data_IF_662503148383
#
_entry.id   IF_662503148383
#
_cell.length_a   1.000
_cell.length_b   1.000
_cell.length_c   1.000
_cell.angle_alpha   90.00
_cell.angle_beta   90.00
_cell.angle_gamma   90.00
#
_symmetry.space_group_name_H-M   'P 1'
#
loop_
_entity.id
_entity.type
_entity.pdbx_description
1 polymer ?
#
# COMPACT_ATOMS: atom_id res chain seq x y z
N UNK A 1 -13.40 -42.50 -22.27
CA UNK A 1 -13.49 -41.26 -22.46
C UNK A 1 -12.91 -40.53 -21.48
N UNK A 2 -12.11 -41.09 -20.07
CA UNK A 2 -11.50 -40.09 -18.80
C UNK A 2 -9.80 -39.91 -19.70
N UNK A 3 -9.41 -40.69 -20.69
CA UNK A 3 -8.08 -39.99 -21.77
C UNK A 3 -8.59 -38.88 -22.63
N UNK A 4 -9.45 -38.80 -23.36
CA UNK A 4 -9.86 -37.99 -23.89
C UNK A 4 -9.86 -36.49 -23.58
N UNK A 5 -11.11 -36.63 -22.18
CA UNK A 5 -11.55 -35.42 -21.31
C UNK A 5 -9.93 -34.77 -20.85
N UNK A 6 -8.84 -35.76 -20.65
CA UNK A 6 -7.45 -35.14 -19.95
C UNK A 6 -6.87 -34.61 -21.65
N UNK A 7 -6.92 -35.08 -22.81
CA UNK A 7 -6.51 -34.55 -23.78
C UNK A 7 -7.10 -33.15 -23.76
N UNK A 8 -8.27 -33.09 -24.15
CA UNK A 8 -9.52 -31.97 -24.17
C UNK A 8 -8.87 -30.52 -23.18
N UNK A 9 -8.20 -31.05 -21.71
CA UNK A 9 -8.22 -30.39 -20.70
C UNK A 9 -6.91 -29.56 -21.25
N UNK A 10 -5.98 -30.55 -21.23
CA UNK A 10 -4.37 -30.24 -21.89
C UNK A 10 -4.32 -29.47 -22.93
N UNK A 11 -5.11 -29.33 -24.07
CA UNK A 11 -5.55 -28.65 -25.68
C UNK A 11 -6.41 -27.29 -25.11
N UNK A 12 -7.24 -27.51 -23.77
CA UNK A 12 -7.81 -25.60 -23.29
C UNK A 12 -6.81 -25.22 -22.74
N UNK A 13 -6.12 -25.89 -21.88
CA UNK A 13 -4.77 -25.47 -21.19
C UNK A 13 -3.73 -24.36 -22.35
N UNK A 14 -3.13 -25.25 -22.91
CA UNK A 14 -2.29 -25.20 -24.00
C UNK A 14 -2.38 -23.82 -25.38
N UNK A 15 -3.96 -23.73 -25.44
CA UNK A 15 -4.14 -22.85 -26.22
C UNK A 15 -4.34 -21.52 -25.77
N UNK A 16 -4.19 -20.80 -24.42
CA UNK A 16 -3.95 -19.30 -23.86
C UNK A 16 -2.91 -18.65 -24.27
N UNK A 17 -1.88 -19.47 -24.98
CA UNK A 17 -0.47 -18.19 -24.98
C UNK A 17 -0.71 -17.08 -25.73
N UNK A 18 -2.31 -17.11 -26.52
CA UNK A 18 -2.18 -15.96 -28.30
C UNK A 18 -2.70 -14.50 -27.67
N UNK A 19 -3.25 -14.47 -26.89
CA UNK A 19 -3.90 -13.47 -25.94
C UNK A 19 -3.21 -12.51 -25.14
N UNK A 20 -2.27 -13.41 -24.08
CA UNK A 20 -0.64 -12.59 -23.36
C UNK A 20 -0.14 -11.26 -24.15
N UNK A 21 0.02 -11.84 -25.52
CA UNK A 21 1.10 -11.05 -26.33
C UNK A 21 0.91 -9.93 -26.61
N UNK A 22 -0.41 -9.66 -26.72
CA UNK A 22 -1.15 -8.03 -27.10
C UNK A 22 -1.23 -7.26 -26.06
N UNK A 23 -1.11 -7.93 -24.82
CA UNK A 23 -1.18 -6.67 -23.71
C UNK A 23 0.01 -6.04 -23.23
N UNK A 24 1.48 -6.98 -23.75
CA UNK A 24 2.83 -6.69 -23.81
C UNK A 24 2.39 -4.99 -24.46
N UNK A 25 2.31 -4.95 -25.19
CA UNK A 25 2.15 -3.36 -25.79
C UNK A 25 1.04 -1.91 -25.15
N UNK A 26 1.71 -1.80 -24.74
CA UNK A 26 0.98 -0.61 -23.94
C UNK A 26 0.83 -0.72 -22.48
N UNK A 27 1.22 -2.01 -21.76
CA UNK A 27 1.27 -2.26 -20.08
C UNK A 27 2.02 -2.01 -19.22
N UNK A 28 3.27 -0.83 -19.78
CA UNK A 28 4.37 0.00 -19.34
C UNK A 28 3.09 1.33 -19.00
N UNK A 29 2.72 1.77 -20.26
CA UNK A 29 1.78 2.88 -19.78
C UNK A 29 0.63 3.18 -19.22
N UNK A 30 -0.22 1.79 -19.22
CA UNK A 30 -1.16 1.84 -18.23
C UNK A 30 -0.88 1.72 -16.83
N UNK A 31 0.04 1.26 -16.87
CA UNK A 31 0.54 0.78 -15.08
C UNK A 31 1.00 2.06 -14.78
N UNK A 32 1.79 2.94 -15.42
CA UNK A 32 2.17 4.26 -15.07
C UNK A 32 1.16 5.06 -14.60
N UNK A 33 0.16 4.78 -15.74
CA UNK A 33 -0.80 5.76 -15.56
C UNK A 33 -1.62 5.49 -14.28
N UNK A 34 -1.83 4.16 -14.06
CA UNK A 34 -2.56 4.14 -12.58
C UNK A 34 -1.79 4.26 -11.35
N UNK A 35 -0.35 4.30 -11.73
CA UNK A 35 0.45 4.56 -10.33
C UNK A 35 -0.20 6.24 -9.97
N UNK A 36 0.16 6.89 -11.40
CA UNK A 36 0.10 8.36 -11.08
C UNK A 36 -1.02 8.90 -10.58
N UNK A 37 -1.83 8.09 -11.28
CA UNK A 37 -3.47 8.46 -10.46
C UNK A 37 -3.77 7.74 -9.57
N UNK A 38 -3.33 6.63 -8.81
CA UNK A 38 -2.75 6.35 -7.14
C UNK A 38 -2.15 7.35 -6.46
N UNK A 39 -1.37 7.68 -7.02
CA UNK A 39 -0.37 8.93 -6.27
C UNK A 39 -0.70 10.08 -5.98
N UNK A 40 -1.64 10.58 -7.10
CA UNK A 40 -2.77 11.51 -6.56
C UNK A 40 -3.68 11.70 -5.71
N UNK A 41 -4.28 10.76 -5.56
CA UNK A 41 -5.33 10.30 -5.12
C UNK A 41 -5.61 10.19 -3.31
N UNK A 42 -4.22 9.30 -2.98
CA UNK A 42 -3.29 9.23 -2.26
C UNK A 42 -3.10 10.81 -1.46
N UNK A 43 -2.20 11.12 -2.26
CA UNK A 43 -1.96 12.31 -1.72
C UNK A 43 -3.38 14.02 -1.34
N UNK A 44 -4.40 13.72 -2.02
CA UNK A 44 -5.20 14.27 -1.98
C UNK A 44 -6.09 13.97 -0.59
N UNK A 45 -6.29 12.55 -0.68
CA UNK A 45 -6.97 12.22 0.72
C UNK A 45 -5.98 11.96 1.32
N UNK A 46 -4.92 12.62 1.66
CA UNK A 46 -3.53 12.73 3.23
C UNK A 46 -4.07 13.93 3.18
N UNK A 47 -3.78 15.23 2.50
CA UNK A 47 -4.01 16.33 2.63
C UNK A 47 -5.21 16.84 3.07
N UNK A 48 -6.67 16.07 2.93
CA UNK A 48 -7.94 16.56 3.36
C UNK A 48 -7.92 15.84 4.96
N UNK A 49 -7.61 14.67 4.90
CA UNK A 49 -7.39 13.96 6.16
C UNK A 49 -6.48 14.81 6.75
N UNK A 50 -5.62 15.26 6.63
CA UNK A 50 -4.76 15.89 7.70
C UNK A 50 -5.27 17.43 8.31
N UNK A 51 -5.90 18.36 6.99
CA UNK A 51 -6.71 19.05 7.34
C UNK A 51 -7.50 19.01 8.52
N UNK A 52 -8.20 18.44 8.65
CA UNK A 52 -9.65 17.61 9.16
C UNK A 52 -8.82 17.48 10.42
N UNK A 53 -7.78 16.44 10.70
CA UNK A 53 -6.99 16.00 12.01
C UNK A 53 -6.55 17.06 12.79
N UNK A 54 -5.96 17.72 12.04
CA UNK A 54 -5.66 19.11 12.70
C UNK A 54 -6.33 20.19 13.51
N UNK A 55 -7.48 20.08 12.58
CA UNK A 55 -8.67 21.17 13.60
C UNK A 55 -9.08 20.05 14.83
N UNK A 56 -9.03 18.94 14.42
CA UNK A 56 -9.80 17.71 15.63
C UNK A 56 -8.33 17.46 16.49
N UNK A 57 -7.32 17.57 16.17
CA UNK A 57 -6.28 17.33 17.38
C UNK A 57 -5.97 18.82 18.11
N UNK A 58 -6.70 19.84 17.80
CA UNK A 58 -6.31 21.45 18.27
C UNK A 58 -7.42 21.89 19.16
N UNK A 59 -9.35 20.61 19.08
CA UNK A 59 -9.90 20.91 19.35
C UNK A 59 -10.56 19.56 20.66
N UNK A 60 -9.22 18.89 20.68
CA UNK A 60 -9.53 17.87 21.53
C UNK A 60 -8.09 17.27 22.39
N UNK A 61 -8.35 16.70 23.47
CA UNK A 61 -7.82 16.29 24.76
C UNK A 61 -7.81 14.78 24.66
N UNK A 62 -6.84 14.60 25.85
CA UNK A 62 -6.57 13.02 26.22
C UNK A 62 -5.99 11.94 25.30
N UNK A 63 -7.24 10.47 24.86
CA UNK A 63 -7.26 9.90 24.10
C UNK A 63 -7.54 10.68 22.33
N UNK A 64 -8.13 11.34 22.42
CA UNK A 64 -9.03 11.53 20.91
C UNK A 64 -7.57 12.73 20.35
N UNK A 65 -6.79 13.45 21.77
CA UNK A 65 -5.99 14.29 20.78
C UNK A 65 -4.49 13.46 20.03
N UNK A 66 -4.59 12.45 20.90
CA UNK A 66 -3.28 11.62 20.40
C UNK A 66 -3.64 10.51 19.39
N UNK A 67 -5.24 9.97 19.31
CA UNK A 67 -6.03 10.00 17.55
C UNK A 67 -5.39 10.57 16.71
N UNK A 68 -5.68 11.98 16.78
CA UNK A 68 -5.95 12.64 15.61
C UNK A 68 -4.43 12.73 15.48
N UNK A 69 -3.47 13.14 16.13
CA UNK A 69 -1.60 13.43 16.01
C UNK A 69 -1.28 12.23 14.98
N UNK A 70 -1.54 10.76 15.52
CA UNK A 70 -1.21 9.50 15.27
C UNK A 70 -2.07 9.87 13.70
N UNK A 71 -2.93 9.95 13.40
CA UNK A 71 -3.49 10.28 11.95
C UNK A 71 -3.20 11.54 11.29
N UNK A 72 -2.33 12.58 12.18
CA UNK A 72 -1.30 13.62 11.04
C UNK A 72 -0.49 12.83 10.67
N UNK A 73 0.08 11.98 12.12
CA UNK A 73 1.81 11.49 11.65
C UNK A 73 1.53 10.38 10.92
N UNK A 74 0.91 9.75 10.18
CA UNK A 74 0.54 8.50 8.89
C UNK A 74 0.20 9.24 7.52
N UNK A 75 -0.48 10.38 7.62
CA UNK A 75 -1.02 10.68 6.41
C UNK A 75 0.20 11.42 5.90
N UNK A 76 1.26 12.04 6.56
CA UNK A 76 2.70 12.39 6.31
C UNK A 76 3.42 11.52 6.17
N UNK A 77 3.41 10.32 6.26
CA UNK A 77 3.98 8.76 5.31
C UNK A 77 3.18 8.88 4.52
N UNK A 78 2.01 8.74 4.23
CA UNK A 78 1.49 8.44 2.89
C UNK A 78 1.68 9.46 1.96
N UNK A 79 1.76 11.13 2.35
CA UNK A 79 2.25 11.96 1.72
C UNK A 79 3.63 11.71 0.78
N UNK A 80 4.72 11.10 1.89
CA UNK A 80 6.28 10.79 1.36
C UNK A 80 5.84 9.39 0.46
N UNK A 81 5.15 8.62 0.03
CA UNK A 81 4.87 7.56 -0.49
C UNK A 81 4.30 7.76 -1.50
N UNK A 82 3.14 8.78 -1.44
CA UNK A 82 2.63 9.74 -2.60
C UNK A 82 3.92 10.21 -3.83
N UNK A 83 4.58 11.38 -2.71
CA UNK A 83 5.57 12.11 -3.47
C UNK A 83 6.78 11.46 -4.47
N UNK A 84 6.99 10.49 -3.52
CA UNK A 84 7.53 9.70 -3.89
C UNK A 84 7.56 8.63 -5.09
N UNK A 85 6.55 8.15 -5.25
CA UNK A 85 5.43 7.38 -6.38
C UNK A 85 5.66 8.16 -7.34
N UNK A 86 4.75 9.41 -7.06
CA UNK A 86 4.99 10.91 -8.26
C UNK A 86 5.83 10.96 -9.18
N UNK A 87 7.08 11.03 -8.42
CA UNK A 87 8.31 11.58 -9.07
C UNK A 87 9.24 10.88 -9.81
N UNK A 88 8.72 9.42 -9.76
CA UNK A 88 9.19 8.20 -9.95
C UNK A 88 8.01 8.18 -11.43
N UNK A 89 6.78 7.82 -11.18
CA UNK A 89 5.89 8.19 -12.42
C UNK A 89 6.46 9.19 -13.64
N UNK A 90 6.80 10.34 -12.58
CA UNK A 90 6.90 11.37 -13.95
C UNK A 90 7.87 10.94 -14.85
N UNK A 91 9.13 10.36 -14.17
CA UNK A 91 10.47 10.65 -14.73
C UNK A 91 10.53 8.84 -15.31
N UNK A 92 9.42 8.39 -15.71
CA UNK A 92 9.06 7.31 -16.65
C UNK A 92 9.12 7.66 -18.15
N UNK A 93 10.47 6.89 -18.67
CA UNK A 93 10.50 7.01 -20.48
C UNK A 93 9.47 6.47 -20.90
N UNK A 94 8.75 6.83 -22.13
CA UNK A 94 8.29 6.53 -23.01
C UNK A 94 8.74 5.42 -23.56
N UNK A 95 8.38 3.65 -24.28
CA UNK A 95 9.21 2.85 -24.65
C UNK A 95 9.55 1.78 -23.74
N UNK A 96 8.97 2.05 -22.22
CA UNK A 96 9.79 0.59 -21.13
C UNK A 96 9.47 -0.71 -22.02
N UNK A 97 10.89 -0.75 -22.00
CA UNK A 97 10.93 -2.57 -22.10
C UNK A 97 10.24 -3.08 -21.15
N UNK A 98 9.49 -4.35 -21.26
CA UNK A 98 9.29 -5.37 -20.05
C UNK A 98 9.97 -5.16 -19.20
N UNK A 99 11.51 -5.64 -18.80
CA UNK A 99 11.96 -5.17 -17.95
C UNK A 99 12.64 -4.62 -17.22
N UNK A 100 12.55 -3.17 -17.72
CA UNK A 100 12.03 -2.16 -17.25
C UNK A 100 11.20 -1.65 -16.14
N UNK A 101 9.82 -2.01 -16.99
CA UNK A 101 8.58 -2.32 -15.98
C UNK A 101 8.57 -2.76 -15.20
N UNK A 102 9.19 -4.48 -15.19
CA UNK A 102 9.33 -5.27 -13.74
C UNK A 102 10.05 -4.55 -13.01
N UNK A 103 11.33 -3.81 -13.35
CA UNK A 103 12.24 -3.62 -12.10
C UNK A 103 11.38 -2.18 -11.48
N UNK A 104 10.40 -1.31 -11.98
CA UNK A 104 10.18 -0.19 -11.39
C UNK A 104 8.77 -0.77 -10.86
N UNK A 105 8.35 -1.89 -11.00
CA UNK A 105 6.86 -2.56 -10.12
C UNK A 105 7.67 -2.51 -8.82
N UNK A 106 8.62 -3.79 -9.10
CA UNK A 106 9.29 -3.97 -7.80
C UNK A 106 9.82 -2.92 -7.08
N UNK A 107 9.86 -1.70 -7.46
CA UNK A 107 10.48 -0.85 -6.49
C UNK A 107 8.96 -0.06 -6.05
N UNK A 108 8.02 -0.24 -6.26
CA UNK A 108 6.78 0.11 -5.84
C UNK A 108 5.93 -1.17 -4.88
N UNK A 109 6.27 -2.13 -4.90
CA UNK A 109 6.01 -3.69 -4.22
C UNK A 109 6.71 -3.04 -2.96
N UNK A 110 8.06 -2.73 -2.80
CA UNK A 110 9.43 -2.73 -1.64
C UNK A 110 8.49 -1.61 -0.92
N UNK A 111 8.18 -0.30 -1.46
CA UNK A 111 7.27 0.57 -0.81
C UNK A 111 6.07 0.12 -0.13
N UNK A 112 5.47 -0.41 -0.54
CA UNK A 112 4.23 -1.01 -0.31
C UNK A 112 4.47 -2.51 1.33
N UNK A 113 5.42 -2.67 0.79
CA UNK A 113 5.93 -4.16 1.32
C UNK A 113 6.56 -3.45 2.93
N UNK A 114 7.02 -1.97 3.05
CA UNK A 114 7.54 -1.49 3.97
C UNK A 114 6.46 -0.94 4.93
N UNK A 115 5.44 -0.14 3.97
CA UNK A 115 4.31 0.41 4.72
C UNK A 115 3.42 -0.78 5.30
N UNK A 116 3.28 -2.14 4.57
CA UNK A 116 2.52 -3.35 5.47
C UNK A 116 3.25 -3.62 6.32
N UNK A 117 4.54 -3.42 6.68
CA UNK A 117 5.45 -4.02 7.71
C UNK A 117 5.46 -3.30 8.87
N UNK A 118 5.68 -1.55 8.55
CA UNK A 118 5.31 -0.38 9.60
C UNK A 118 3.69 -0.87 10.35
N UNK A 119 2.86 -0.89 9.24
CA UNK A 119 1.46 -1.54 10.08
C UNK A 119 1.19 -2.67 10.82
N UNK A 120 2.20 -3.47 10.52
CA UNK A 120 2.49 -4.53 11.76
C UNK A 120 2.99 -4.45 12.96
N UNK A 121 4.01 -3.51 12.59
CA UNK A 121 4.83 -3.29 13.93
C UNK A 121 3.81 -2.42 14.61
N UNK A 122 3.44 -1.54 14.43
CA UNK A 122 2.09 -0.43 15.05
C UNK A 122 1.34 -1.50 15.49
N UNK A 123 0.61 -2.16 15.44
CA UNK A 123 -0.41 -3.11 15.82
C UNK A 123 0.13 -4.20 17.30
N UNK A 124 1.36 -4.60 16.71
CA UNK A 124 2.32 -5.69 17.30
C UNK A 124 2.48 -4.45 19.00
N UNK A 125 3.07 -3.31 18.72
CA UNK A 125 3.70 -2.54 19.05
C UNK A 125 2.21 -2.12 20.28
N UNK A 126 0.93 -1.59 19.59
CA UNK A 126 -0.01 -1.35 20.11
C UNK A 126 -0.45 -2.47 21.45
N UNK A 127 -0.43 -4.02 20.54
CA UNK A 127 -0.55 -5.09 21.24
C UNK A 127 -0.06 -5.30 22.52
N UNK A 128 1.31 -5.66 22.55
CA UNK A 128 2.70 -5.44 23.70
C UNK A 128 1.99 -4.16 25.25
N UNK A 129 1.79 -2.96 24.56
CA UNK A 129 1.64 -1.91 25.27
C UNK A 129 0.22 -2.04 25.88
N UNK A 130 -0.68 -2.72 25.62
CA UNK A 130 -2.17 -3.17 26.52
C UNK A 130 -1.72 -4.01 27.29
N UNK A 131 -1.57 -4.87 26.80
CA UNK A 131 -0.72 -6.16 27.86
C UNK A 131 0.29 -5.68 28.87
N UNK A 132 1.38 -4.59 29.04
CA UNK A 132 1.80 -4.40 29.67
C UNK A 132 1.55 -3.13 30.52
N UNK A 133 0.45 -2.23 30.38
CA UNK A 133 -0.58 -1.85 30.85
C UNK A 133 -1.62 -2.48 31.85
N UNK A 134 -1.62 -3.24 31.54
CA UNK A 134 -2.76 -4.22 32.46
C UNK A 134 -1.92 -5.06 33.17
N UNK A 135 -0.74 -5.20 33.14
CA UNK A 135 -0.02 -6.23 33.74
C UNK A 135 0.14 -5.26 35.32
N UNK A 136 0.97 -3.80 35.01
CA UNK A 136 1.20 -2.95 36.06
C UNK A 136 0.01 -2.87 36.66
N UNK A 137 -1.16 -2.75 36.27
CA UNK A 137 -2.42 -2.12 36.87
C UNK A 137 -3.33 -3.14 37.96
N UNK A 138 -2.78 -4.71 37.13
CA UNK A 138 -2.89 -5.59 38.65
C UNK A 138 -1.82 -6.11 39.40
N UNK A 139 -0.74 -5.90 39.44
CA UNK A 139 0.37 -5.10 40.46
C UNK A 139 -0.32 -4.29 41.34
N UNK A 140 -0.30 -3.15 40.62
CA UNK A 140 -0.70 -2.01 42.33
C UNK A 140 -1.62 -2.35 42.76
N UNK A 141 -2.93 -2.97 42.19
CA UNK A 141 -3.82 -3.67 42.89
C UNK A 141 -3.86 -4.84 44.40
N UNK A 142 -2.28 -5.49 44.29
CA UNK A 142 -2.13 -6.13 44.94
C UNK A 142 -1.38 -5.38 46.19
N UNK A 143 -1.07 -4.52 46.28
CA UNK A 143 -0.04 -3.34 47.10
C UNK A 143 -0.99 -2.91 47.94
#
# INVERSE_FOLDING_TARGET
MRKFLFAMLFVGLAANPLFAQNELIGYGERHNQINRRAMQILSGWSLANMAAAGIQYRASDGRDRYFHEMTLMWNAVNLGIAGLGYWRARHSLHNLSLADAINKQRGIEKLLLLNTGLDAAYIMTGVYLVNRGNDITREGERL
#
